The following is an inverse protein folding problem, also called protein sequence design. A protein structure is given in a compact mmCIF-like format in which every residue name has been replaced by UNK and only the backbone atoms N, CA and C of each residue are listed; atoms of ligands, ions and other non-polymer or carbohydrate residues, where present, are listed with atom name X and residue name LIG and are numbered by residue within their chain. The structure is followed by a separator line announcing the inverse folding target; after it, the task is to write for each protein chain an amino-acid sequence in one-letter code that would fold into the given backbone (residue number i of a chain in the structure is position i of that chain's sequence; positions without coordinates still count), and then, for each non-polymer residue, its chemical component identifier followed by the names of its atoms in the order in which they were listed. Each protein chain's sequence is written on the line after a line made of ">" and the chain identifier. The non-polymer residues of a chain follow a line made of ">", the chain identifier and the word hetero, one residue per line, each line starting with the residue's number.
data_IF_961602017559
#
_entry.id   IF_961602017559
#
_cell.length_a   1.000
_cell.length_b   1.000
_cell.length_c   1.000
_cell.angle_alpha   90.00
_cell.angle_beta   90.00
_cell.angle_gamma   90.00
#
_symmetry.space_group_name_H-M   'P 1'
#
loop_
_entity.id
_entity.type
_entity.pdbx_description
1 polymer ?
#
# COMPACT_ATOMS: atom_id res chain seq x y z
N UNK A 1 2.02 -4.53 -9.25
CA UNK A 1 3.64 -5.44 -8.76
C UNK A 1 4.59 -4.37 -8.55
N UNK A 2 4.62 -3.13 -9.28
CA UNK A 2 5.84 -2.13 -8.56
C UNK A 2 5.54 -1.66 -7.68
N UNK A 3 3.85 -1.29 -7.37
CA UNK A 3 3.64 -0.52 -5.52
C UNK A 3 3.66 -1.68 -4.50
N UNK A 4 3.93 -3.19 -4.55
CA UNK A 4 4.02 -3.94 -3.54
C UNK A 4 5.71 -3.96 -3.47
N UNK A 5 6.66 -3.45 -4.48
CA UNK A 5 8.28 -3.36 -4.31
C UNK A 5 8.40 -2.54 -3.26
N UNK A 6 7.52 -1.36 -3.78
CA UNK A 6 8.16 -0.31 -3.02
C UNK A 6 7.40 -0.29 -1.17
N UNK A 7 6.08 -0.77 -1.78
CA UNK A 7 5.63 -0.98 0.43
C UNK A 7 6.77 -2.02 1.22
N UNK A 8 6.77 -3.51 0.35
CA UNK A 8 8.04 -3.97 1.10
C UNK A 8 9.15 -3.39 1.80
N UNK A 9 10.18 -2.49 0.59
CA UNK A 9 11.25 -1.99 0.62
C UNK A 9 11.08 -0.87 1.91
N UNK A 10 9.71 0.01 1.84
CA UNK A 10 9.27 0.71 3.03
C UNK A 10 9.37 0.05 3.99
N UNK A 11 8.70 -1.04 4.41
CA UNK A 11 8.70 -1.68 5.34
C UNK A 11 10.29 -1.67 6.14
N UNK A 12 11.02 -2.68 4.99
CA UNK A 12 12.86 -3.08 5.14
C UNK A 12 13.20 -1.80 5.91
N UNK A 13 12.88 -0.78 5.20
CA UNK A 13 13.83 0.94 5.80
C UNK A 13 13.01 1.63 7.10
N UNK A 14 12.28 1.08 7.21
CA UNK A 14 11.14 1.20 8.13
C UNK A 14 12.59 1.09 9.73
N UNK A 15 12.46 1.88 10.53
CA UNK A 15 12.64 1.82 11.66
C UNK A 15 11.76 0.72 12.69
N UNK A 16 12.74 -0.39 12.86
CA UNK A 16 11.48 -1.45 13.35
C UNK A 16 11.49 -1.23 15.19
N UNK A 17 10.36 -1.41 15.82
CA UNK A 17 9.74 -1.18 17.27
C UNK A 17 10.98 -2.59 17.76
N UNK A 18 11.38 -2.54 18.30
CA UNK A 18 12.15 -3.50 19.46
C UNK A 18 11.47 -4.09 20.26
N UNK A 19 11.20 -5.28 20.63
CA UNK A 19 10.95 -5.81 21.81
C UNK A 19 11.64 -6.59 22.49
N UNK A 20 11.25 -6.34 23.86
CA UNK A 20 12.65 -6.51 25.00
C UNK A 20 12.05 -7.88 25.54
N UNK A 21 12.99 -8.83 25.37
CA UNK A 21 12.68 -10.39 25.64
C UNK A 21 12.88 -11.39 24.11
N UNK A 22 13.31 -12.44 24.26
CA UNK A 22 13.83 -12.87 22.94
C UNK A 22 13.50 -12.86 21.86
N UNK A 23 14.03 -13.07 20.71
CA UNK A 23 13.99 -13.25 19.15
C UNK A 23 12.93 -12.50 18.11
N UNK A 24 13.56 -11.74 17.72
CA UNK A 24 13.16 -11.69 16.59
C UNK A 24 12.17 -12.00 16.06
N UNK A 25 11.16 -11.82 15.68
CA UNK A 25 10.06 -12.66 14.69
C UNK A 25 10.90 -13.09 13.26
N UNK A 26 11.61 -13.66 12.89
CA UNK A 26 11.83 -14.40 11.66
C UNK A 26 11.53 -13.75 10.58
N UNK A 27 12.12 -13.30 10.07
CA UNK A 27 11.95 -12.52 9.13
C UNK A 27 10.82 -11.52 9.00
N UNK A 28 10.63 -10.98 9.94
CA UNK A 28 9.55 -10.16 10.58
C UNK A 28 9.52 -9.10 11.75
N UNK A 29 8.91 -7.63 11.77
CA UNK A 29 9.15 -7.11 12.32
C UNK A 29 7.89 -5.46 12.26
N UNK A 30 7.27 -5.32 13.43
CA UNK A 30 6.32 -4.46 13.54
C UNK A 30 6.98 -2.99 13.56
N UNK A 31 5.98 -1.86 12.53
CA UNK A 31 7.10 -0.67 12.48
C UNK A 31 5.66 0.31 13.22
N UNK A 32 5.92 1.54 13.24
CA UNK A 32 4.67 2.83 13.72
C UNK A 32 4.62 3.24 12.65
N UNK A 33 3.24 3.38 12.00
CA UNK A 33 2.77 3.53 10.61
C UNK A 33 2.86 4.74 10.28
N UNK A 34 3.50 6.29 11.35
CA UNK A 34 4.27 7.51 11.57
C UNK A 34 5.52 7.47 10.62
N UNK A 35 6.52 5.98 11.79
CA UNK A 35 7.68 6.16 10.63
C UNK A 35 7.84 5.73 8.86
N UNK A 36 6.50 4.57 9.23
CA UNK A 36 6.58 3.88 7.55
C UNK A 36 6.25 5.12 6.52
N UNK A 37 5.26 6.19 7.16
CA UNK A 37 4.79 7.13 6.04
C UNK A 37 6.11 7.91 5.76
N UNK A 38 6.70 8.37 7.27
CA UNK A 38 8.31 9.25 6.99
C UNK A 38 9.09 8.36 5.85
N UNK A 39 9.06 7.74 6.28
CA UNK A 39 10.07 6.13 5.18
C UNK A 39 9.67 6.34 3.71
N UNK A 40 7.96 6.72 3.33
CA UNK A 40 7.83 6.54 2.44
C UNK A 40 8.38 7.43 1.53
N UNK A 41 7.51 8.74 2.20
CA UNK A 41 7.78 10.23 1.88
C UNK A 41 8.98 11.15 1.70
N UNK A 42 9.55 10.71 2.84
CA UNK A 42 10.92 11.73 2.92
C UNK A 42 10.31 12.70 4.21
N UNK A 43 9.20 12.85 4.65
CA UNK A 43 8.79 13.76 5.30
C UNK A 43 8.14 13.72 6.65
N UNK A 44 8.26 14.35 7.81
CA UNK A 44 7.17 14.04 8.70
C UNK A 44 6.26 14.53 8.27
N UNK A 45 5.53 12.94 8.96
CA UNK A 45 3.87 12.60 8.95
C UNK A 45 2.81 13.72 9.29
N UNK A 46 3.68 14.70 10.31
CA UNK A 46 2.67 15.80 11.12
C UNK A 46 2.26 16.87 10.11
N UNK A 47 3.04 17.37 9.54
CA UNK A 47 3.73 17.83 7.91
C UNK A 47 2.50 17.64 6.77
N UNK A 48 1.79 16.61 6.89
CA UNK A 48 1.56 15.75 5.71
C UNK A 48 0.07 16.40 5.67
N UNK A 49 -0.49 16.52 4.76
CA UNK A 49 -1.64 17.00 4.31
C UNK A 49 -2.66 15.18 4.04
N UNK A 50 -3.63 14.58 4.91
CA UNK A 50 -4.41 13.58 4.87
C UNK A 50 -5.54 13.68 4.53
N UNK A 51 -5.88 14.76 3.81
CA UNK A 51 -7.46 14.96 3.47
C UNK A 51 -8.14 15.40 4.22
N UNK A 52 -10.14 15.79 4.72
CA UNK A 52 -10.63 16.04 5.53
C UNK A 52 -10.89 15.19 6.60
N UNK A 53 -9.76 14.90 6.77
CA UNK A 53 -9.71 13.56 8.25
C UNK A 53 -9.64 14.73 9.80
N UNK A 54 -10.40 14.63 10.71
CA UNK A 54 -10.77 15.58 11.94
C UNK A 54 -9.29 15.27 12.58
N UNK A 55 -8.59 16.05 13.24
CA UNK A 55 -7.54 16.07 14.19
C UNK A 55 -7.71 14.70 15.53
N UNK A 56 -8.02 14.40 15.87
CA UNK A 56 -8.34 13.45 17.05
C UNK A 56 -8.42 11.77 15.90
N UNK A 57 -9.16 11.67 15.10
CA UNK A 57 -8.59 10.14 14.40
C UNK A 57 -7.44 10.02 13.75
N UNK A 58 -7.26 11.37 12.76
CA UNK A 58 -5.79 11.40 12.30
C UNK A 58 -4.48 11.26 13.72
N UNK A 59 -4.40 11.93 14.32
CA UNK A 59 -3.46 11.80 15.48
C UNK A 59 -3.34 10.00 16.30
N UNK A 60 -4.87 9.34 16.42
CA UNK A 60 -4.67 8.21 16.68
C UNK A 60 -3.97 7.39 15.81
N UNK A 61 -4.80 7.64 14.05
CA UNK A 61 -4.35 6.82 12.83
C UNK A 61 -2.62 6.40 12.84
N UNK A 62 -1.92 8.36 12.87
CA UNK A 62 -0.77 8.05 13.32
C UNK A 62 0.43 7.93 14.57
N UNK A 63 -0.14 8.43 15.46
CA UNK A 63 0.68 7.66 16.83
C UNK A 63 0.73 6.54 16.97
N UNK A 64 -0.44 5.87 17.12
CA UNK A 64 -1.33 4.86 17.73
C UNK A 64 -0.78 3.53 16.27
N UNK A 65 -1.00 4.11 15.47
CA UNK A 65 -0.57 2.90 14.19
C UNK A 65 0.52 2.13 14.32
N UNK A 66 0.34 0.57 14.51
CA UNK A 66 1.12 -0.27 14.15
C UNK A 66 0.80 -0.84 13.28
N UNK A 67 2.30 -1.62 12.08
CA UNK A 67 1.67 -2.25 10.94
C UNK A 67 2.71 -3.11 10.63
N UNK A 68 2.43 -4.50 10.51
CA UNK A 68 2.97 -5.55 10.47
C UNK A 68 2.67 -6.59 9.02
N UNK A 69 4.11 -6.31 8.17
CA UNK A 69 3.40 -7.42 6.81
C UNK A 69 5.23 -7.80 6.08
N UNK A 70 5.34 -8.50 5.76
CA UNK A 70 6.66 -9.23 4.99
C UNK A 70 6.26 -9.78 3.79
N UNK A 71 4.72 -9.93 3.14
CA UNK A 71 4.49 -10.56 1.69
C UNK A 71 3.48 -10.08 1.45
N UNK A 72 2.72 -10.24 0.21
CA UNK A 72 1.02 -10.37 -0.42
C UNK A 72 0.59 -11.63 -0.62
N UNK A 73 -0.34 -11.91 -0.19
CA UNK A 73 -1.14 -12.88 -0.73
C UNK A 73 -2.48 -12.40 -1.82
N UNK A 74 -2.72 -13.17 -2.70
CA UNK A 74 -4.34 -12.94 -3.34
C UNK A 74 -5.23 -13.05 -2.68
N UNK A 75 -6.22 -12.60 -2.57
CA UNK A 75 -7.38 -12.90 -1.86
C UNK A 75 -8.68 -12.52 -2.92
N UNK A 76 -9.58 -13.91 -3.13
CA UNK A 76 -10.98 -12.88 -3.91
C UNK A 76 -11.72 -13.26 -2.87
N UNK A 77 -11.83 -12.42 -2.25
CA UNK A 77 -12.83 -12.25 -1.04
C UNK A 77 -12.50 -10.55 -0.76
N UNK A 78 -13.48 -10.15 -0.39
CA UNK A 78 -13.47 -8.55 0.55
C UNK A 78 -13.01 -8.83 2.32
N UNK A 79 -12.21 -8.91 2.86
CA UNK A 79 -12.07 -8.35 3.83
C UNK A 79 -12.23 -7.72 5.07
N UNK A 80 -12.94 -8.15 6.02
CA UNK A 80 -13.71 -7.81 7.11
C UNK A 80 -12.79 -7.60 8.42
N UNK A 81 -13.38 -7.13 9.68
CA UNK A 81 -12.42 -6.74 10.88
C UNK A 81 -11.53 -8.01 11.29
N UNK A 82 -11.98 -9.28 11.36
CA UNK A 82 -11.43 -10.50 11.87
C UNK A 82 -10.65 -10.85 11.14
N UNK A 83 -11.10 -11.02 9.33
CA UNK A 83 -9.75 -11.12 8.58
C UNK A 83 -8.27 -10.55 8.54
N UNK A 84 -8.86 -9.28 8.60
CA UNK A 84 -7.65 -7.95 8.63
C UNK A 84 -6.52 -8.39 10.29
N UNK A 85 -7.12 -8.78 11.15
CA UNK A 85 -6.90 -9.31 12.01
C UNK A 85 -5.91 -10.85 11.81
N UNK A 86 -6.29 -11.52 11.51
CA UNK A 86 -5.84 -12.86 11.16
C UNK A 86 -4.85 -12.79 10.38
N UNK A 87 -4.65 -12.12 9.11
CA UNK A 87 -3.71 -11.37 8.00
C UNK A 87 -3.12 -10.50 8.83
N UNK A 88 -2.94 -9.98 10.02
CA UNK A 88 -2.13 -9.25 10.37
C UNK A 88 -1.45 -10.13 11.41
N UNK A 89 -2.11 -11.49 12.23
CA UNK A 89 -1.21 -12.35 12.68
C UNK A 89 -0.23 -13.15 12.30
N UNK A 90 -0.64 -13.25 10.75
CA UNK A 90 0.38 -13.79 9.58
C UNK A 90 1.41 -13.13 9.13
N UNK A 91 1.24 -11.78 9.18
CA UNK A 91 2.14 -10.77 8.60
C UNK A 91 2.13 -10.27 6.90
N UNK A 92 0.45 -10.46 7.01
CA UNK A 92 0.17 -10.33 5.58
C UNK A 92 -0.45 -9.21 5.35
N UNK A 93 0.21 -8.64 4.27
CA UNK A 93 -0.51 -7.85 3.29
C UNK A 93 -1.69 -8.42 2.12
N UNK A 94 -2.49 -8.04 1.48
CA UNK A 94 -3.12 -8.78 0.36
C UNK A 94 -3.26 -7.95 -0.88
N UNK A 95 -3.46 -8.46 -1.92
CA UNK A 95 -3.64 -7.93 -3.02
C UNK A 95 -5.07 -8.53 -3.57
N UNK A 96 -5.73 -7.27 -3.97
CA UNK A 96 -7.77 -7.60 -3.72
C UNK A 96 -7.49 -8.76 -5.32
N UNK A 97 -8.69 -8.97 -5.97
CA UNK A 97 -9.52 -9.46 -6.79
C UNK A 97 -9.00 -8.39 -8.38
N UNK A 98 -8.24 -8.85 -9.13
CA UNK A 98 -8.50 -7.58 -10.43
C UNK A 98 -9.87 -7.23 -10.68
N UNK A 99 -10.28 -6.08 -11.30
CA UNK A 99 -10.88 -5.80 -11.84
C UNK A 99 -12.04 -5.48 -11.23
N UNK A 100 -12.35 -5.75 -9.62
CA UNK A 100 -13.03 -5.02 -8.85
C UNK A 100 -12.98 -3.57 -8.51
N UNK A 101 -14.24 -2.92 -7.93
CA UNK A 101 -14.11 -1.79 -7.87
C UNK A 101 -13.58 -1.43 -6.22
N UNK A 102 -12.68 -0.58 -6.07
CA UNK A 102 -12.16 -0.04 -4.88
C UNK A 102 -10.58 -0.01 -4.75
N UNK A 103 -10.41 -0.91 -4.07
CA UNK A 103 -9.05 -0.73 -3.73
C UNK A 103 -8.18 -2.55 -4.37
N UNK A 104 -6.76 -2.00 -4.93
CA UNK A 104 -6.10 -2.83 -5.29
C UNK A 104 -5.44 -4.09 -4.53
N UNK A 105 -4.74 -3.02 -3.54
CA UNK A 105 -3.95 -3.85 -2.59
C UNK A 105 -4.21 -3.69 -1.33
N UNK A 106 -3.98 -3.91 0.15
CA UNK A 106 -4.44 -3.67 1.73
C UNK A 106 -3.55 -4.51 2.41
N UNK A 107 -3.48 -3.67 3.40
CA UNK A 107 -2.62 -3.74 4.72
C UNK A 107 -2.92 -3.71 5.82
N UNK A 108 -3.30 -4.76 6.77
CA UNK A 108 -3.71 -4.53 8.38
C UNK A 108 -3.14 -3.09 8.99
N UNK A 109 -3.99 -2.22 10.12
CA UNK A 109 -3.04 -1.30 10.74
C UNK A 109 -3.64 -1.84 12.36
N UNK A 110 -3.17 -2.08 13.12
CA UNK A 110 -3.64 -2.28 14.52
C UNK A 110 -3.27 -0.82 15.43
N UNK A 111 -4.35 -0.40 15.96
CA UNK A 111 -4.66 0.86 16.60
C UNK A 111 -4.47 0.28 18.15
N UNK A 112 -3.90 -0.18 19.12
CA UNK A 112 -4.19 0.11 20.59
C UNK A 112 -4.61 0.86 21.47
N UNK A 113 -5.04 -0.03 21.74
CA UNK A 113 -6.38 0.91 22.94
C UNK A 113 -5.52 1.93 24.21
N UNK A 114 -5.76 3.15 23.96
CA UNK A 114 -4.77 4.17 24.79
C UNK A 114 -4.49 3.72 26.44
N UNK A 115 -5.79 2.79 26.87
CA UNK A 115 -5.55 2.57 28.03
C UNK A 115 -4.86 1.25 28.67
N UNK A 116 -4.63 0.42 27.80
CA UNK A 116 -3.72 -1.05 28.11
C UNK A 116 -2.80 -0.51 28.01
N UNK A 117 -1.87 -1.48 28.91
CA UNK A 117 -0.41 -2.00 28.52
C UNK A 117 -0.34 -2.85 26.94
N UNK A 118 0.48 -2.18 26.06
CA UNK A 118 0.85 -3.29 24.94
C UNK A 118 0.91 -4.82 24.81
N UNK A 119 1.39 -4.93 26.31
CA UNK A 119 1.84 -6.75 26.24
C UNK A 119 0.62 -7.35 27.44
N UNK A 120 -0.75 -6.85 27.65
CA UNK A 120 -1.35 -7.33 28.23
C UNK A 120 -2.29 -7.97 28.13
N UNK A 121 -3.03 -7.87 26.75
CA UNK A 121 -4.39 -8.13 26.56
C UNK A 121 -4.17 -8.82 24.93
N UNK A 122 -5.40 -9.52 24.53
CA UNK A 122 -5.47 -10.73 23.36
C UNK A 122 -6.05 -9.26 22.68
N UNK A 123 -4.94 -9.07 21.35
CA UNK A 123 -5.55 -8.29 20.34
C UNK A 123 -7.14 -8.54 20.06
N UNK A 124 -7.71 -7.16 19.40
CA UNK A 124 -9.39 -6.88 19.36
C UNK A 124 -9.82 -6.97 17.75
N UNK A 125 -10.52 -7.14 16.96
CA UNK A 125 -10.69 -6.93 16.16
C UNK A 125 -11.48 -5.22 16.09
N UNK A 126 -11.98 -5.09 17.40
CA UNK A 126 -12.41 -3.70 17.32
C UNK A 126 -11.39 -2.94 17.42
N UNK A 127 -9.82 -2.88 17.46
CA UNK A 127 -8.65 -2.12 17.24
C UNK A 127 -8.19 -2.56 15.76
N UNK A 128 -8.67 -3.07 15.17
CA UNK A 128 -8.45 -3.36 13.66
C UNK A 128 -8.52 -1.98 12.82
N UNK A 129 -7.54 -1.65 11.90
CA UNK A 129 -7.85 -0.73 10.60
C UNK A 129 -6.72 -0.98 9.97
N UNK A 130 -7.03 -0.47 8.49
CA UNK A 130 -6.57 -0.84 7.32
C UNK A 130 -5.82 0.16 6.56
N UNK A 131 -4.84 -0.20 5.94
CA UNK A 131 -4.47 0.79 4.65
C UNK A 131 -4.56 0.43 3.52
N UNK A 132 -5.39 0.90 2.75
CA UNK A 132 -6.65 0.45 1.42
C UNK A 132 -5.30 1.75 0.51
N UNK A 133 -4.67 0.75 -0.65
CA UNK A 133 -3.90 1.15 -1.53
C UNK A 133 -4.69 1.18 -3.10
N UNK A 134 -4.52 1.95 -4.26
CA UNK A 134 -5.04 2.48 -5.44
C UNK A 134 -3.76 2.44 -6.10
N UNK A 135 -3.33 1.66 -6.93
CA UNK A 135 -2.31 1.66 -8.08
C UNK A 135 -3.35 2.37 -9.42
N UNK A 136 -2.85 3.82 -10.48
CA UNK A 136 -3.00 3.69 -11.42
C UNK A 136 -1.51 3.90 -12.29
N UNK A 137 -1.57 3.01 -12.97
CA UNK A 137 -0.62 3.06 -14.02
C UNK A 137 -0.97 3.88 -15.32
N UNK A 138 -1.38 4.53 -15.98
CA UNK A 138 -1.68 5.53 -17.04
C UNK A 138 -1.24 6.44 -16.82
N UNK A 139 -1.05 7.16 -17.82
CA UNK A 139 0.00 8.18 -18.56
C UNK A 139 -1.06 9.41 -18.52
N UNK A 140 -2.09 9.06 -18.13
CA UNK A 140 -2.68 10.11 -18.23
C UNK A 140 -3.15 10.97 -16.79
N UNK A 141 -4.23 12.01 -17.29
CA UNK A 141 -4.43 12.48 -15.93
C UNK A 141 -5.52 11.77 -14.93
N UNK A 142 -5.53 11.20 -13.74
CA UNK A 142 -6.36 10.10 -12.47
C UNK A 142 -7.43 11.09 -12.95
N UNK A 143 -8.66 10.60 -13.08
CA UNK A 143 -9.73 10.19 -12.84
C UNK A 143 -9.80 10.74 -11.53
N UNK A 144 -10.22 11.56 -11.30
CA UNK A 144 -10.95 12.06 -9.40
C UNK A 144 -12.82 11.25 -9.64
N UNK A 145 -12.84 11.33 -10.20
CA UNK A 145 -14.52 10.87 -10.15
C UNK A 145 -14.78 10.00 -9.44
N UNK A 146 -13.86 8.58 -9.55
CA UNK A 146 -14.07 7.35 -8.68
C UNK A 146 -13.15 7.53 -7.15
N UNK A 147 -12.71 8.47 -7.00
CA UNK A 147 -12.12 8.63 -5.61
C UNK A 147 -13.35 8.58 -4.67
N UNK A 148 -14.28 8.43 -4.39
CA UNK A 148 -15.15 7.97 -3.48
C UNK A 148 -15.28 6.49 -3.24
N UNK A 149 -15.30 6.18 -4.37
CA UNK A 149 -15.13 4.41 -4.36
C UNK A 149 -13.49 3.86 -3.11
N UNK A 150 -12.55 4.91 -3.69
CA UNK A 150 -11.59 4.72 -2.71
C UNK A 150 -11.71 5.13 -1.30
N UNK A 151 -12.18 3.88 -0.55
CA UNK A 151 -12.86 3.99 0.95
C UNK A 151 -13.73 2.97 1.40
N UNK A 152 -13.21 2.99 2.54
CA UNK A 152 -14.19 1.50 3.22
C UNK A 152 -15.46 0.97 2.30
N UNK A 153 -16.34 1.83 2.45
CA UNK A 153 -17.56 1.94 2.09
C UNK A 153 -17.50 1.52 0.44
N UNK A 154 -16.66 2.30 -0.24
CA UNK A 154 -16.79 1.73 -1.32
C UNK A 154 -16.45 0.77 -2.35
N UNK A 155 -15.24 -0.09 -1.14
CA UNK A 155 -14.92 -1.30 -1.20
C UNK A 155 -15.67 -2.25 -0.76
N UNK A 156 -16.55 -2.00 -0.01
CA UNK A 156 -17.30 -2.67 0.80
C UNK A 156 -16.67 -3.33 2.24
N UNK A 157 -15.66 -2.97 2.56
CA UNK A 157 -14.92 -3.51 4.31
C UNK A 157 -16.00 -3.10 4.79
N UNK A 158 -16.26 -4.14 5.66
CA UNK A 158 -17.07 -4.15 7.13
C UNK A 158 -16.47 -4.09 8.43
N UNK A 159 -16.91 -3.81 8.84
CA UNK A 159 -16.88 -3.75 10.71
C UNK A 159 -15.43 -3.10 11.01
N UNK A 160 -15.31 -1.86 10.36
CA UNK A 160 -14.16 -0.84 10.97
C UNK A 160 -14.54 0.23 11.52
N UNK A 161 -14.28 0.85 12.28
CA UNK A 161 -14.91 1.88 13.06
C UNK A 161 -13.60 2.99 13.45
N UNK A 162 -12.80 2.48 12.98
CA UNK A 162 -11.41 3.21 13.28
C UNK A 162 -11.04 4.01 12.06
N UNK A 163 -10.03 5.28 12.44
CA UNK A 163 -9.68 5.68 10.98
C UNK A 163 -8.72 4.42 10.60
N UNK A 164 -8.86 5.14 9.14
CA UNK A 164 -8.52 4.02 7.95
C UNK A 164 -7.28 5.28 6.96
N UNK A 165 -6.48 4.70 6.04
CA UNK A 165 -5.44 5.51 5.38
C UNK A 165 -5.57 4.45 3.95
N UNK A 166 -5.63 5.55 2.94
CA UNK A 166 -5.86 5.20 1.28
C UNK A 166 -4.44 6.17 0.71
N UNK A 167 -3.72 4.77 0.30
CA UNK A 167 -2.57 5.63 -0.49
C UNK A 167 -2.83 5.34 -1.96
N UNK A 168 -2.96 6.40 -2.74
CA UNK A 168 -2.93 6.13 -4.24
C UNK A 168 -1.41 6.63 -4.72
N UNK A 169 -1.28 5.74 -5.55
CA UNK A 169 0.27 5.70 -6.38
C UNK A 169 -0.43 5.59 -8.02
N UNK A 170 0.50 6.87 -8.47
CA UNK A 170 0.56 7.13 -9.91
C UNK A 170 1.43 6.82 -10.53
N UNK A 171 2.60 5.85 -10.61
CA UNK A 171 3.66 5.65 -10.83
C UNK A 171 4.19 5.51 -12.42
N UNK A 172 3.54 6.36 -13.43
CA UNK A 172 3.87 6.35 -14.70
C UNK A 172 3.59 8.16 -14.61
N UNK A 173 3.04 8.73 -13.87
CA UNK A 173 2.58 10.47 -13.59
C UNK A 173 3.99 10.80 -13.81
N UNK A 174 4.77 11.48 -15.24
CA UNK A 174 5.74 12.39 -15.33
C UNK A 174 6.04 13.81 -14.37
N UNK A 175 6.23 13.85 -13.38
CA UNK A 175 6.24 15.33 -13.30
C UNK A 175 7.43 16.24 -13.73
N UNK A 176 7.15 16.75 -14.53
CA UNK A 176 7.89 17.95 -15.72
C UNK A 176 9.05 17.98 -15.05
N UNK A 177 10.07 18.48 -15.04
CA UNK A 177 11.12 18.80 -14.38
C UNK A 177 11.23 19.51 -13.77
N UNK A 178 10.53 20.20 -12.59
CA UNK A 178 10.44 21.01 -11.79
C UNK A 178 10.91 20.74 -10.46
N UNK A 179 12.14 20.11 -9.89
CA UNK A 179 12.20 19.44 -8.70
C UNK A 179 11.56 20.17 -7.48
N UNK A 180 10.96 21.50 -7.64
CA UNK A 180 10.11 22.57 -6.74
C UNK A 180 8.85 21.96 -6.37
N UNK A 181 8.21 21.18 -7.65
CA UNK A 181 6.66 20.78 -7.84
C UNK A 181 6.37 19.47 -6.87
N UNK A 182 7.45 18.47 -7.08
CA UNK A 182 7.32 17.04 -6.40
C UNK A 182 6.94 16.91 -4.71
N UNK A 183 8.00 18.27 -4.52
CA UNK A 183 8.03 18.02 -2.57
C UNK A 183 6.80 19.01 -2.02
N UNK A 184 6.19 20.11 -3.17
CA UNK A 184 4.76 20.81 -3.16
C UNK A 184 3.35 20.33 -3.19
N UNK A 185 3.53 18.87 -4.39
CA UNK A 185 2.54 18.04 -4.19
C UNK A 185 1.90 17.13 -2.74
N UNK A 186 2.66 17.35 -1.79
CA UNK A 186 2.70 16.47 -1.14
C UNK A 186 2.13 17.43 0.36
N UNK A 187 2.46 18.61 0.14
CA UNK A 187 2.58 20.08 1.08
C UNK A 187 1.29 21.06 0.65
N UNK A 188 0.63 20.89 -0.84
CA UNK A 188 -0.22 21.46 -1.51
C UNK A 188 -1.60 21.18 -1.59
N UNK A 189 -2.80 21.81 -1.85
CA UNK A 189 -3.80 21.16 -1.55
C UNK A 189 -3.79 19.59 -2.85
N UNK A 190 -3.82 18.49 -2.93
CA UNK A 190 -3.94 17.74 -3.70
C UNK A 190 -5.36 17.84 -4.26
N UNK A 191 -5.88 17.45 -5.91
CA UNK A 191 -6.62 17.60 -6.58
C UNK A 191 -8.29 17.03 -5.13
N UNK A 192 -9.13 17.83 -5.19
CA UNK A 192 -10.39 17.21 -4.45
C UNK A 192 -10.64 15.91 -4.43
N UNK A 193 -10.48 14.97 -3.63
CA UNK A 193 -11.03 13.71 -3.45
C UNK A 193 -12.82 13.71 -3.11
N UNK A 194 -13.42 13.27 -3.48
CA UNK A 194 -15.08 13.40 -3.69
C UNK A 194 -15.21 12.03 -2.38
N UNK A 195 -15.91 12.80 -1.01
CA UNK A 195 -16.32 12.15 -0.17
C UNK A 195 -16.90 10.66 -0.80
N UNK A 196 -16.70 9.52 0.54
CA UNK A 196 -16.89 8.46 0.49
C UNK A 196 -18.98 8.58 0.68
N UNK A 197 -19.30 8.17 -0.06
CA UNK A 197 -21.04 7.92 -0.61
C UNK A 197 -21.79 7.58 0.66
N UNK A 198 -21.27 6.82 1.37
CA UNK A 198 -21.45 6.48 2.86
C UNK A 198 -21.32 7.82 4.20
N UNK A 199 -22.70 8.39 4.33
CA UNK A 199 -22.46 9.37 5.19
C UNK A 199 -21.33 9.06 6.61
N UNK A 200 -21.83 7.72 6.92
CA UNK A 200 -21.35 7.39 7.79
C UNK A 200 -19.16 6.96 7.52
N UNK A 201 -18.99 7.19 6.34
CA UNK A 201 -17.63 6.93 6.20
C UNK A 201 -16.80 8.09 6.09
N UNK A 202 -16.92 8.67 7.70
CA UNK A 202 -16.11 10.24 7.57
C UNK A 202 -14.21 9.88 8.34
N UNK A 203 -14.12 9.13 8.25
CA UNK A 203 -12.53 8.49 9.24
C UNK A 203 -11.19 8.22 7.99
N UNK A 204 -11.84 8.83 6.82
CA UNK A 204 -10.90 8.52 5.41
C UNK A 204 -9.21 9.51 5.68
N UNK A 205 -8.30 9.02 6.03
CA UNK A 205 -7.24 9.37 5.28
C UNK A 205 -6.65 9.36 4.11
N UNK A 206 -6.08 10.52 3.39
CA UNK A 206 -5.48 9.68 2.35
C UNK A 206 -3.85 10.52 1.72
N UNK A 207 -2.95 9.79 0.96
CA UNK A 207 -1.69 10.72 0.25
C UNK A 207 -1.57 10.57 -0.75
N UNK A 208 -1.51 10.69 -1.49
CA UNK A 208 -0.98 10.51 -3.21
C UNK A 208 0.89 10.24 -3.02
N UNK A 209 0.72 9.84 -4.11
CA UNK A 209 2.55 9.21 -4.98
C UNK A 209 2.00 9.52 -6.07
N UNK A 210 2.68 10.63 -6.54
CA UNK A 210 2.57 11.28 -8.39
C UNK A 210 4.03 10.83 -9.17
N UNK A 211 4.34 10.18 -9.41
CA UNK A 211 5.87 9.56 -9.92
C UNK A 211 6.39 8.98 -8.84
N UNK A 212 7.42 8.13 -9.84
CA UNK A 212 8.58 7.01 -9.00
C UNK A 212 9.41 8.48 -7.55
N UNK A 213 9.71 9.52 -8.20
CA UNK A 213 10.51 10.64 -7.29
C UNK A 213 10.02 11.27 -6.47
N UNK A 214 8.75 11.08 -6.40
CA UNK A 214 8.22 11.64 -4.91
C UNK A 214 8.48 10.58 -3.94
N UNK A 215 8.93 9.27 -4.07
CA UNK A 215 9.07 8.29 -3.19
C UNK A 215 10.82 8.18 -2.52
N UNK A 216 10.55 8.45 -1.26
CA UNK A 216 12.18 8.90 -1.02
C UNK A 216 12.90 7.53 -0.02
N UNK A 217 12.45 6.54 0.08
CA UNK A 217 13.03 5.07 0.24
C UNK A 217 13.78 4.57 -0.87
N UNK A 218 13.02 5.04 -2.39
CA UNK A 218 13.99 4.84 -3.63
C UNK A 218 15.26 4.93 -3.52
N UNK A 219 16.26 4.06 -3.90
CA UNK A 219 17.57 4.50 -4.61
C UNK A 219 17.16 4.64 -6.04
N UNK A 220 17.94 5.62 -6.36
CA UNK A 220 18.28 5.66 -8.14
C UNK A 220 18.16 4.59 -8.83
N UNK A 221 18.84 3.78 -8.30
CA UNK A 221 19.04 2.20 -9.15
C UNK A 221 18.05 1.22 -8.96
N UNK A 222 16.77 1.59 -8.23
CA UNK A 222 15.75 1.14 -7.67
C UNK A 222 14.73 1.26 -8.65
N UNK A 223 14.75 3.02 -9.02
CA UNK A 223 13.58 3.92 -9.47
C UNK A 223 14.01 3.54 -10.89
N UNK A 224 15.25 3.95 -11.26
CA UNK A 224 15.47 2.79 -12.84
C UNK A 224 14.78 1.44 -13.35
N UNK A 225 14.93 0.31 -12.06
CA UNK A 225 14.20 -0.74 -12.54
C UNK A 225 12.89 -0.57 -12.10
N UNK A 226 12.46 -0.07 -11.48
CA UNK A 226 11.00 0.20 -11.21
C UNK A 226 10.55 0.77 -12.90
N UNK A 227 11.17 1.45 -12.92
CA UNK A 227 10.86 2.51 -14.57
C UNK A 227 10.48 1.35 -15.54
N UNK A 228 11.90 0.51 -15.44
CA UNK A 228 11.46 -0.32 -16.80
C UNK A 228 10.82 -1.25 -16.37
N UNK A 229 10.51 -1.53 -15.25
CA UNK A 229 9.33 -2.69 -15.21
C UNK A 229 7.83 -2.04 -15.45
N UNK A 230 7.93 -0.78 -14.65
CA UNK A 230 6.47 -0.05 -15.34
C UNK A 230 6.72 -0.11 -16.90
N UNK A 231 7.37 0.21 -17.65
CA UNK A 231 7.48 0.22 -19.38
C UNK A 231 7.57 -1.14 -20.00
N UNK A 232 7.95 -1.79 -19.53
CA UNK A 232 7.70 -3.78 -19.76
C UNK A 232 6.47 -4.32 -20.27
N UNK A 233 6.28 -4.88 -21.33
CA UNK A 233 5.26 -5.76 -21.55
C UNK A 233 5.58 -6.86 -20.93
N UNK A 234 4.37 -7.61 -21.11
CA UNK A 234 4.50 -8.97 -20.74
C UNK A 234 5.35 -9.98 -21.53
N UNK A 235 5.85 -9.69 -22.17
CA UNK A 235 6.89 -10.14 -23.09
C UNK A 235 8.39 -10.04 -23.28
N UNK A 236 8.26 -8.38 -22.31
CA UNK A 236 9.70 -8.17 -22.07
C UNK A 236 10.43 -8.89 -20.73
N UNK A 237 9.51 -9.32 -19.82
CA UNK A 237 9.71 -9.42 -18.82
C UNK A 237 10.07 -11.07 -18.83
N UNK A 238 10.04 -11.77 -19.72
CA UNK A 238 11.01 -13.16 -19.80
C UNK A 238 12.33 -13.11 -19.94
N UNK A 239 12.69 -11.91 -21.02
CA UNK A 239 13.90 -11.68 -21.05
C UNK A 239 14.65 -10.56 -20.02
N UNK A 240 13.81 -10.36 -19.37
CA UNK A 240 14.45 -9.54 -17.98
C UNK A 240 15.57 -10.54 -16.84
N UNK A 241 15.00 -12.23 -16.98
CA UNK A 241 16.36 -12.52 -16.35
C UNK A 241 16.85 -12.92 -17.84
N UNK A 242 18.01 -12.41 -18.01
CA UNK A 242 18.96 -13.09 -18.78
C UNK A 242 19.07 -14.07 -18.66
N UNK A 243 19.02 -15.14 -20.33
CA UNK A 243 19.09 -16.56 -20.55
C UNK A 243 20.65 -16.98 -19.72
N UNK A 244 20.89 -17.66 -18.58
CA UNK A 244 22.25 -18.19 -18.89
C UNK A 244 21.41 -19.31 -20.07
N UNK A 245 22.87 -19.32 -20.88
CA UNK A 245 22.66 -20.38 -21.81
C UNK A 245 22.02 -21.74 -21.91
N UNK A 246 22.28 -21.94 -20.36
CA UNK A 246 21.96 -23.23 -19.69
C UNK A 246 20.71 -23.90 -18.99
N UNK A 247 19.92 -22.80 -18.93
CA UNK A 247 18.83 -23.23 -18.30
C UNK A 247 17.43 -22.40 -18.63
N UNK A 248 16.42 -23.23 -19.39
CA UNK A 248 14.97 -22.89 -19.93
C UNK A 248 14.60 -22.29 -18.56
N UNK A 249 13.22 -21.07 -18.93
CA UNK A 249 12.75 -20.39 -18.17
C UNK A 249 12.28 -21.21 -17.03
N UNK A 250 12.07 -21.56 -16.00
CA UNK A 250 11.70 -22.80 -15.23
C UNK A 250 9.94 -23.03 -15.49
N UNK A 251 9.41 -23.85 -15.06
CA UNK A 251 8.41 -24.08 -15.64
C UNK A 251 6.98 -23.64 -14.51
N UNK A 252 7.47 -23.31 -13.13
CA UNK A 252 6.79 -22.86 -11.94
C UNK A 252 6.82 -21.21 -12.65
N UNK A 253 7.47 -20.66 -12.83
CA UNK A 253 7.76 -19.17 -13.39
C UNK A 253 6.69 -18.81 -14.66
N UNK A 254 6.74 -19.58 -15.55
CA UNK A 254 6.17 -19.72 -17.02
C UNK A 254 4.42 -19.67 -16.12
N UNK A 255 4.19 -20.68 -15.27
CA UNK A 255 3.00 -21.17 -14.44
C UNK A 255 2.63 -19.54 -13.34
N UNK A 256 3.29 -19.32 -13.09
CA UNK A 256 3.08 -17.83 -12.28
C UNK A 256 3.18 -16.61 -13.34
N UNK A 257 3.92 -16.49 -13.87
CA UNK A 257 3.57 -14.82 -15.57
C UNK A 257 2.17 -15.29 -16.05
N UNK A 258 1.58 -16.77 -16.42
CA UNK A 258 0.66 -16.83 -16.70
C UNK A 258 -0.90 -16.51 -15.87
N UNK A 259 -0.61 -16.89 -14.60
CA UNK A 259 -1.72 -16.33 -13.62
C UNK A 259 -1.96 -15.06 -13.58
N UNK A 260 -0.87 -14.31 -13.05
CA UNK A 260 -1.26 -13.01 -13.17
C UNK A 260 -1.45 -12.03 -14.26
N UNK A 261 -1.35 -12.84 -15.91
CA UNK A 261 -1.62 -11.81 -16.50
C UNK A 261 -2.45 -12.99 -17.39
N UNK A 262 -3.85 -13.59 -17.16
CA UNK A 262 -4.66 -14.38 -17.89
C UNK A 262 -4.98 -14.13 -19.07
N UNK A 263 -5.00 -12.64 -19.23
CA UNK A 263 -5.77 -12.35 -20.95
C UNK A 263 -4.93 -12.26 -21.60
N UNK A 264 -3.64 -12.89 -22.07
CA UNK A 264 -2.71 -12.76 -22.90
C UNK A 264 -2.05 -13.94 -23.12
N UNK A 265 -2.39 -15.34 -22.91
CA UNK A 265 -2.46 -16.42 -22.77
C UNK A 265 -3.84 -17.27 -23.56
N UNK A 266 -4.67 -16.74 -23.62
CA UNK A 266 -5.41 -17.25 -24.33
C UNK A 266 -6.06 -16.80 -25.62
N UNK A 267 -5.32 -16.10 -26.32
CA UNK A 267 -4.87 -15.93 -28.02
C UNK A 267 -4.40 -16.43 -28.79
N UNK A 268 -3.96 -17.78 -28.10
CA UNK A 268 -3.52 -19.13 -29.15
C UNK A 268 -3.73 -20.68 -29.12
N UNK A 269 -4.93 -20.51 -29.65
CA UNK A 269 -6.27 -21.98 -30.02
C UNK A 269 -6.39 -21.49 -31.46
#
# INVERSE_FOLDING_TARGET
>A
MATRIILLRAMHKTKKITCDGEDSIPYGYSVRLEDFLETLTGVNPQQLHFGPIKNAPKNRLLRNGRIFFNHFTPVEYTPNATDLLELLYQGLAVQCKPGQHGLDELFPIYLPPKSKSPDSDKLSPKNISFCGIQTKNQTDSIDWSDSHKWSKSGAGIKDIQNPYLILLFSLRSEDKPDTTRSKKALKGNPPEWKKPLDSTDQQRAYLNFLGLDCIACLTPKIRTALKRLLNSTPEDILPLHKPDHRTLPDPHTLEWIRRQNPMFYDRRN
#
